data_IF_008945594211
#
_entry.id   IF_008945594211
#
_cell.length_a   1.000
_cell.length_b   1.000
_cell.length_c   1.000
_cell.angle_alpha   90.00
_cell.angle_beta   90.00
_cell.angle_gamma   90.00
#
_symmetry.space_group_name_H-M   'P 1'
#
loop_
_entity.id
_entity.type
_entity.pdbx_description
1 polymer ?
#
# COMPACT_ATOMS: atom_id res chain seq x y z
N UNK A 1 -10.60 9.60 0.42
CA UNK A 1 -9.73 10.78 0.44
C UNK A 1 -9.79 11.18 1.70
N UNK A 2 -10.65 10.07 2.77
CA UNK A 2 -10.88 10.30 4.34
C UNK A 2 -9.82 11.15 5.32
N UNK A 3 -8.79 11.95 5.03
CA UNK A 3 -8.01 12.64 6.19
C UNK A 3 -8.72 13.75 6.53
N UNK A 4 -9.60 14.00 7.46
CA UNK A 4 -10.24 14.85 8.35
C UNK A 4 -9.23 15.95 8.67
N UNK A 5 -7.78 15.37 9.11
CA UNK A 5 -6.71 16.56 8.89
C UNK A 5 -6.15 17.45 7.84
N UNK A 6 -6.97 16.64 6.84
CA UNK A 6 -5.79 17.58 5.50
C UNK A 6 -6.80 17.13 4.28
N UNK A 7 -8.38 17.39 3.95
CA UNK A 7 -8.67 16.79 2.61
C UNK A 7 -7.92 16.91 1.47
N UNK A 8 -8.13 16.16 0.83
CA UNK A 8 -7.53 15.99 -0.93
C UNK A 8 -6.21 15.70 -0.87
N UNK A 9 -5.54 15.99 0.46
CA UNK A 9 -3.93 15.72 0.13
C UNK A 9 -3.45 15.10 -0.80
N UNK A 10 -3.96 13.90 -1.45
CA UNK A 10 -3.56 13.41 -2.47
C UNK A 10 -3.57 13.96 -3.86
N UNK A 11 -4.18 14.98 -4.24
CA UNK A 11 -4.33 16.01 -4.79
C UNK A 11 -3.41 17.47 -4.81
N UNK A 12 -3.07 17.44 -3.95
CA UNK A 12 -1.73 18.92 -3.80
C UNK A 12 -1.00 18.59 -3.87
N UNK A 13 -0.10 19.59 -4.69
CA UNK A 13 1.10 19.38 -5.20
C UNK A 13 2.22 19.52 -4.29
N UNK A 14 3.34 18.77 -4.64
CA UNK A 14 4.34 18.70 -4.18
C UNK A 14 5.20 19.66 -4.62
N UNK A 15 6.72 19.75 -3.94
CA UNK A 15 7.57 20.73 -4.40
C UNK A 15 8.08 20.94 -5.84
N UNK A 16 7.64 19.60 -6.72
CA UNK A 16 8.07 19.08 -8.13
C UNK A 16 6.64 20.12 -8.88
N UNK A 17 5.43 20.27 -8.82
CA UNK A 17 4.63 21.27 -8.98
C UNK A 17 3.47 20.03 -9.64
N UNK A 18 3.79 18.69 -8.77
CA UNK A 18 3.17 18.10 -9.86
C UNK A 18 2.36 17.27 -8.23
N UNK A 19 0.53 16.66 -8.73
CA UNK A 19 0.03 16.07 -7.60
C UNK A 19 0.90 14.91 -6.14
N UNK A 20 1.05 14.89 -5.28
CA UNK A 20 1.28 13.95 -4.63
C UNK A 20 1.36 12.24 -4.89
N UNK A 21 -0.05 12.40 -5.18
CA UNK A 21 -0.11 11.04 -5.77
C UNK A 21 0.64 10.37 -6.94
N UNK A 22 0.69 11.84 -8.07
CA UNK A 22 1.53 11.31 -9.19
C UNK A 22 3.14 11.13 -9.00
N UNK A 23 3.68 11.80 -7.72
CA UNK A 23 5.04 11.93 -7.36
C UNK A 23 5.07 10.26 -6.89
N UNK A 24 4.15 9.53 -6.14
CA UNK A 24 3.97 8.42 -5.39
C UNK A 24 3.82 7.33 -6.89
N UNK A 25 3.25 7.60 -7.54
CA UNK A 25 3.08 6.57 -8.85
C UNK A 25 4.54 6.43 -9.48
N UNK A 26 4.75 7.80 -9.43
CA UNK A 26 6.14 8.02 -11.06
C UNK A 26 7.17 7.42 -10.11
N UNK A 27 7.61 7.49 -8.83
CA UNK A 27 8.66 6.17 -7.80
C UNK A 27 8.13 4.94 -8.01
N UNK A 28 7.01 4.51 -7.87
CA UNK A 28 6.53 3.42 -7.72
C UNK A 28 7.15 2.26 -9.19
N UNK A 29 6.78 3.47 -10.29
CA UNK A 29 7.17 2.70 -11.75
C UNK A 29 8.70 2.59 -11.93
N UNK A 30 9.43 3.17 -10.75
CA UNK A 30 10.86 3.04 -11.13
C UNK A 30 11.26 1.55 -10.36
N UNK A 31 10.56 1.03 -10.05
CA UNK A 31 10.73 -0.40 -8.97
C UNK A 31 11.06 -1.77 -10.37
N UNK A 32 11.88 -2.25 -9.98
CA UNK A 32 12.02 -3.41 -10.62
C UNK A 32 11.48 -4.84 -10.08
N UNK A 33 10.83 -5.02 -9.25
CA UNK A 33 9.82 -5.93 -8.64
C UNK A 33 8.43 -5.66 -8.55
N UNK A 34 7.96 -4.59 -8.94
CA UNK A 34 6.67 -4.68 -8.68
C UNK A 34 6.17 -4.75 -10.52
N UNK A 35 5.63 -5.33 -10.57
CA UNK A 35 4.93 -5.59 -12.37
C UNK A 35 4.02 -4.94 -12.43
N UNK A 36 2.89 -4.37 -11.33
CA UNK A 36 1.85 -3.32 -11.76
C UNK A 36 1.65 -2.66 -10.65
N UNK A 37 1.35 -1.07 -10.52
CA UNK A 37 0.71 -0.19 -9.93
C UNK A 37 -0.12 0.12 -10.08
N UNK A 38 -1.17 0.27 -9.19
CA UNK A 38 -2.63 0.40 -9.34
C UNK A 38 -3.18 1.53 -7.87
N UNK A 39 -4.05 2.01 -8.19
CA UNK A 39 -4.81 2.84 -7.20
C UNK A 39 -5.86 2.28 -6.46
N UNK A 40 -6.16 1.58 -5.32
CA UNK A 40 -6.61 1.63 -5.00
C UNK A 40 -7.74 2.38 -4.22
N UNK A 41 -8.45 3.23 -4.76
CA UNK A 41 -9.33 4.55 -3.60
C UNK A 41 -10.92 3.80 -3.91
N UNK A 42 -11.65 4.80 -2.63
CA UNK A 42 -13.29 4.87 -2.56
C UNK A 42 -13.89 5.09 -3.66
N UNK A 43 -15.36 4.45 -3.42
CA UNK A 43 -16.41 4.64 -4.37
C UNK A 43 -16.90 6.40 -4.30
N UNK A 44 -16.77 6.72 -3.39
CA UNK A 44 -16.69 8.33 -3.06
C UNK A 44 -16.95 9.02 -4.04
N UNK A 45 -17.71 10.10 -4.35
CA UNK A 45 -17.68 10.86 -5.68
C UNK A 45 -16.79 11.95 -5.50
N UNK A 46 -16.59 12.44 -3.95
CA UNK A 46 -15.18 13.34 -4.28
C UNK A 46 -13.81 12.85 -4.49
N UNK A 47 -14.10 11.27 -4.65
CA UNK A 47 -12.33 10.53 -5.27
C UNK A 47 -12.44 10.88 -6.87
N UNK A 48 -13.33 11.08 -7.44
CA UNK A 48 -14.06 11.36 -8.88
C UNK A 48 -12.46 12.27 -9.49
N UNK A 49 -12.38 13.36 -9.09
CA UNK A 49 -11.28 13.35 -9.35
C UNK A 49 -9.65 13.32 -9.24
N UNK A 50 -8.97 12.61 -8.41
CA UNK A 50 -8.61 11.50 -8.51
C UNK A 50 -8.42 10.24 -9.15
N UNK A 51 -9.31 9.51 -9.55
CA UNK A 51 -9.41 8.69 -10.29
C UNK A 51 -9.81 8.77 -11.64
N UNK A 52 -10.02 10.14 -12.18
CA UNK A 52 -9.60 10.77 -13.84
C UNK A 52 -8.46 11.14 -13.45
N UNK A 53 -7.97 11.63 -13.16
CA UNK A 53 -6.37 12.04 -13.14
C UNK A 53 -5.30 11.15 -13.54
N UNK A 54 -5.71 9.85 -12.24
CA UNK A 54 -4.76 8.65 -12.40
C UNK A 54 -5.02 7.78 -13.63
N UNK A 55 -6.14 7.71 -14.24
CA UNK A 55 -6.66 6.83 -15.40
C UNK A 55 -5.73 7.96 -16.65
N UNK A 56 -5.58 9.12 -17.05
CA UNK A 56 -5.09 10.12 -17.67
C UNK A 56 -3.27 9.58 -17.28
N UNK A 57 -3.05 9.58 -16.51
CA UNK A 57 -1.56 8.95 -16.26
C UNK A 57 -1.59 7.82 -16.74
N UNK A 58 -2.09 6.66 -17.42
CA UNK A 58 -2.24 5.09 -18.11
C UNK A 58 -2.15 4.40 -16.44
N UNK A 59 -2.63 4.92 -15.41
CA UNK A 59 -2.01 3.89 -14.19
C UNK A 59 -3.71 3.10 -14.10
N UNK A 60 -3.53 1.87 -13.33
CA UNK A 60 -5.02 1.36 -13.30
C UNK A 60 -5.14 1.70 -12.36
N UNK A 61 -7.17 1.85 -12.05
CA UNK A 61 -7.85 2.56 -10.76
C UNK A 61 -8.84 1.31 -10.67
N UNK A 62 -8.84 0.86 -9.01
CA UNK A 62 -9.74 0.17 -8.54
C UNK A 62 -10.44 0.78 -7.61
N UNK A 63 -11.67 0.75 -7.59
CA UNK A 63 -12.37 1.56 -6.68
C UNK A 63 -13.20 0.43 -6.27
N UNK A 64 -13.41 0.52 -4.64
CA UNK A 64 -13.94 -0.01 -3.80
C UNK A 64 -14.82 0.69 -2.41
N UNK A 65 -14.69 0.37 -1.08
CA UNK A 65 -15.19 0.57 -0.24
C UNK A 65 -14.43 1.50 0.88
N UNK A 66 -15.24 2.56 1.38
CA UNK A 66 -14.28 3.67 1.55
C UNK A 66 -14.13 3.34 3.15
N UNK A 67 -14.74 2.83 4.45
CA UNK A 67 -14.57 2.56 5.52
C UNK A 67 -13.73 1.14 5.83
N UNK A 68 -14.35 0.22 4.50
CA UNK A 68 -13.51 -1.03 4.75
C UNK A 68 -12.48 -1.45 3.73
N UNK A 69 -11.27 -0.88 4.11
CA UNK A 69 -9.93 -0.82 3.19
C UNK A 69 -9.73 -2.49 2.61
N UNK A 70 -9.46 -3.13 3.81
CA UNK A 70 -9.16 -4.50 3.73
C UNK A 70 -9.80 -5.42 2.61
N UNK A 71 -11.06 -5.10 2.23
CA UNK A 71 -12.38 -5.85 1.43
C UNK A 71 -11.89 -5.11 0.09
N UNK A 72 -11.91 -3.19 0.63
CA UNK A 72 -11.32 -3.39 -1.40
C UNK A 72 -9.36 -3.67 -1.57
N UNK A 73 -8.63 -4.12 -0.73
CA UNK A 73 -7.63 -4.57 -1.02
C UNK A 73 -7.79 -5.83 -1.80
N UNK A 74 -8.58 -6.54 -0.70
CA UNK A 74 -8.98 -8.04 -1.32
C UNK A 74 -9.49 -8.06 -2.37
N UNK A 75 -10.84 -7.40 -3.17
CA UNK A 75 -11.73 -7.21 -4.58
C UNK A 75 -10.61 -6.60 -5.41
N UNK A 76 -9.58 -5.46 -5.31
CA UNK A 76 -8.59 -5.64 -6.00
C UNK A 76 -7.80 -6.53 -6.31
N UNK A 77 -7.19 -7.09 -5.17
CA UNK A 77 -6.66 -8.54 -5.44
C UNK A 77 -7.25 -9.82 -6.51
N UNK A 78 -8.35 -9.81 -5.96
CA UNK A 78 -9.04 -11.10 -6.68
C UNK A 78 -9.34 -10.70 -8.42
N UNK A 79 -9.20 -8.90 -9.07
CA UNK A 79 -9.29 -8.69 -10.20
C UNK A 79 -8.18 -8.37 -10.58
N UNK A 80 -6.80 -8.54 -10.06
CA UNK A 80 -5.73 -8.69 -11.22
C UNK A 80 -4.84 -9.90 -10.46
N UNK A 81 -5.40 -10.79 -9.61
CA UNK A 81 -4.64 -11.84 -9.08
C UNK A 81 -2.95 -11.91 -9.03
N UNK A 82 -2.48 -11.43 -7.83
CA UNK A 82 -1.47 -11.25 -7.78
C UNK A 82 -1.12 -12.22 -6.99
N UNK A 83 0.19 -12.69 -7.21
CA UNK A 83 0.82 -13.40 -5.80
C UNK A 83 0.93 -13.05 -4.33
N UNK A 84 2.07 -11.72 -4.46
CA UNK A 84 1.93 -11.07 -3.48
C UNK A 84 1.37 -9.34 -3.58
N UNK A 85 0.80 -8.98 -2.64
CA UNK A 85 0.79 -7.69 -2.57
C UNK A 85 1.97 -6.71 -1.91
N UNK A 86 1.86 -5.08 -2.62
CA UNK A 86 2.78 -4.72 -2.35
C UNK A 86 1.91 -3.21 -1.80
N UNK A 87 1.89 -3.16 -0.36
CA UNK A 87 0.87 -1.53 0.01
C UNK A 87 1.85 -0.77 0.49
N UNK A 88 1.58 0.57 -0.28
CA UNK A 88 1.87 2.15 0.10
C UNK A 88 1.00 3.07 0.16
N UNK A 89 0.97 3.80 0.78
CA UNK A 89 -0.41 4.54 1.23
C UNK A 89 0.17 6.13 0.40
N UNK A 90 -1.04 6.49 -0.22
CA UNK A 90 -0.93 7.77 -1.36
C UNK A 90 -0.41 8.94 -0.72
N UNK A 91 0.28 9.15 0.55
CA UNK A 91 0.93 10.32 0.75
C UNK A 91 1.84 10.13 1.39
N UNK A 92 2.98 9.22 0.86
CA UNK A 92 4.25 8.69 0.95
C UNK A 92 4.84 8.97 -0.54
N UNK A 93 5.05 10.72 -0.48
CA UNK A 93 5.45 10.99 -2.05
C UNK A 93 7.09 10.70 -2.48
N UNK A 94 7.66 10.63 -1.08
CA UNK A 94 9.12 10.28 -1.13
C UNK A 94 9.26 9.23 -0.74
N UNK A 95 8.65 7.87 -1.54
CA UNK A 95 8.66 6.20 -1.09
C UNK A 95 10.20 5.90 -2.29
N UNK A 96 10.52 5.56 -1.90
CA UNK A 96 11.94 4.70 -2.38
C UNK A 96 11.71 3.69 -3.17
N UNK A 97 12.07 3.62 -4.73
CA UNK A 97 11.31 2.57 -5.50
C UNK A 97 12.95 1.07 -4.78
N UNK A 98 13.98 1.54 -4.56
CA UNK A 98 14.93 0.44 -3.48
C UNK A 98 14.84 -0.01 -2.33
N UNK A 99 13.88 0.60 -1.95
CA UNK A 99 13.24 0.05 -0.37
C UNK A 99 12.32 -0.78 -0.78
N UNK A 100 11.22 -0.58 -1.49
CA UNK A 100 9.81 -1.58 -2.06
C UNK A 100 10.78 -2.75 -3.01
N UNK A 101 12.11 -2.23 -3.63
CA UNK A 101 12.67 -3.58 -4.30
C UNK A 101 13.33 -4.57 -3.29
N UNK A 102 13.99 -3.95 -1.76
CA UNK A 102 14.26 -4.38 -0.91
C UNK A 102 13.66 -5.12 0.03
N UNK A 103 12.00 -4.88 0.08
CA UNK A 103 11.15 -5.35 0.53
C UNK A 103 10.60 -6.81 -0.06
N UNK A 104 10.49 -6.79 -1.04
CA UNK A 104 10.07 -7.58 -2.15
C UNK A 104 11.01 -9.10 -1.84
N UNK A 105 12.21 -8.78 -2.23
CA UNK A 105 13.19 -10.01 -2.29
C UNK A 105 13.47 -10.50 -1.32
N UNK A 106 13.07 -9.58 0.47
CA UNK A 106 12.94 -10.40 1.74
C UNK A 106 11.96 -11.35 1.31
N UNK A 107 10.80 -10.50 1.22
CA UNK A 107 9.31 -11.53 1.24
C UNK A 107 10.06 -13.11 -0.45
N UNK A 108 10.50 -12.72 -0.92
CA UNK A 108 11.14 -13.97 -2.32
C UNK A 108 11.36 -14.72 -1.58
N UNK A 109 12.90 -13.92 -1.03
CA UNK A 109 13.86 -15.18 -0.50
C UNK A 109 13.55 -15.51 0.96
N UNK A 110 12.22 -15.05 1.91
CA UNK A 110 12.18 -16.00 3.18
C UNK A 110 10.74 -16.62 2.61
N UNK A 111 10.30 -17.88 4.03
CA UNK A 111 9.05 -18.20 3.36
C UNK A 111 7.81 -17.60 4.96
N UNK A 112 8.20 -16.38 4.28
CA UNK A 112 7.23 -15.49 5.46
C UNK A 112 5.80 -15.37 4.70
N UNK A 113 4.93 -14.91 5.22
CA UNK A 113 3.17 -14.46 4.89
C UNK A 113 3.33 -12.81 4.64
N UNK A 114 4.07 -12.04 5.36
CA UNK A 114 4.42 -11.00 5.33
C UNK A 114 6.00 -10.33 5.77
N UNK A 115 6.10 -8.93 4.81
CA UNK A 115 6.86 -8.41 5.18
C UNK A 115 6.53 -6.97 5.90
N UNK A 116 7.62 -5.89 6.14
CA UNK A 116 7.07 -4.37 6.32
C UNK A 116 8.95 -4.09 6.85
N UNK A 117 8.86 -2.61 7.24
CA UNK A 117 9.68 -1.45 7.35
C UNK A 117 9.18 -0.74 8.69
N UNK A 118 7.97 -1.42 9.29
CA UNK A 118 7.49 -0.51 10.39
C UNK A 118 7.15 -0.88 11.51
N UNK A 119 7.59 -2.27 11.62
CA UNK A 119 7.55 -2.67 13.00
C UNK A 119 8.89 -3.84 13.38
N UNK A 120 9.54 -3.36 14.59
CA UNK A 120 9.96 -1.57 14.53
C UNK A 120 9.86 -0.73 13.42
N UNK A 121 9.21 0.53 13.67
CA UNK A 121 10.01 1.44 12.57
C UNK A 121 11.50 1.79 12.63
N UNK A 122 12.15 1.77 11.73
CA UNK A 122 13.67 2.10 11.53
C UNK A 122 14.16 3.22 10.55
N UNK A 123 12.77 3.23 9.36
CA UNK A 123 13.38 4.02 8.15
C UNK A 123 12.41 5.65 8.68
N UNK A 124 12.69 6.52 7.76
CA UNK A 124 11.82 7.41 7.88
C UNK A 124 10.57 7.60 7.51
N UNK A 125 9.99 8.49 8.04
CA UNK A 125 8.47 8.56 7.68
C UNK A 125 8.10 8.66 6.21
N UNK A 126 6.80 8.11 5.56
CA UNK A 126 6.49 7.97 4.37
C UNK A 126 7.79 7.05 3.06
N UNK A 127 8.58 6.46 4.09
CA UNK A 127 9.18 5.22 3.65
C UNK A 127 8.87 3.99 3.80
N UNK A 128 7.61 4.00 4.01
CA UNK A 128 6.53 2.79 4.47
C UNK A 128 6.69 1.84 3.40
N UNK A 129 7.07 0.46 3.84
CA UNK A 129 6.25 -0.66 2.58
C UNK A 129 6.00 -1.82 3.58
N UNK A 130 4.89 -1.95 3.07
CA UNK A 130 4.31 -3.56 3.54
C UNK A 130 4.00 -4.52 2.28
N UNK A 131 4.51 -5.74 2.38
CA UNK A 131 4.35 -7.11 1.20
C UNK A 131 3.74 -8.42 2.12
N UNK A 132 2.39 -8.64 1.29
CA UNK A 132 2.06 -9.93 2.16
C UNK A 132 1.69 -10.21 0.47
N UNK A 133 1.30 -11.69 1.08
CA UNK A 133 0.40 -12.78 0.59
C UNK A 133 -0.68 -12.54 -0.25
N UNK A 134 -0.98 -13.05 -1.36
CA UNK A 134 -2.92 -13.16 -1.56
C UNK A 134 -3.45 -13.35 -0.53
N UNK A 135 -2.51 -14.90 -0.01
CA UNK A 135 -3.22 -16.07 0.67
C UNK A 135 -3.19 -15.37 2.51
N UNK A 136 -2.61 -14.76 2.85
CA UNK A 136 -2.59 -13.49 3.72
C UNK A 136 -4.02 -12.97 3.80
N UNK A 137 -3.73 -12.14 2.73
CA UNK A 137 -4.88 -11.55 2.52
C UNK A 137 -6.21 -11.48 2.44
N UNK A 138 -6.86 -13.18 1.86
CA UNK A 138 -7.58 -13.50 1.81
C UNK A 138 -7.86 -14.20 3.28
N UNK A 139 -7.19 -14.70 3.98
CA UNK A 139 -7.45 -15.10 5.88
C UNK A 139 -7.87 -14.07 6.38
N UNK A 140 -7.16 -12.58 6.34
CA UNK A 140 -7.50 -11.55 6.76
C UNK A 140 -8.78 -11.07 6.86
N UNK A 141 -9.11 -11.14 5.33
CA UNK A 141 -10.54 -10.32 4.69
C UNK A 141 -11.64 -11.20 5.72
N UNK A 142 -11.79 -12.53 5.40
CA UNK A 142 -12.37 -13.68 6.43
C UNK A 142 -12.40 -13.34 7.67
N UNK A 143 -11.95 -13.55 8.48
CA UNK A 143 -11.43 -13.48 9.79
C UNK A 143 -11.51 -12.64 10.87
N UNK A 144 -10.92 -11.16 10.24
CA UNK A 144 -10.38 -9.64 10.77
C UNK A 144 -12.19 -9.39 11.38
N UNK A 145 -12.61 -9.12 12.66
CA UNK A 145 -13.84 -8.67 12.92
C UNK A 145 -13.48 -7.33 13.46
N UNK A 146 -12.80 -6.40 13.61
CA UNK A 146 -12.43 -5.59 14.20
C UNK A 146 -12.84 -4.17 13.48
N UNK A 147 -13.00 -3.44 13.36
CA UNK A 147 -13.06 -1.96 12.88
C UNK A 147 -11.92 -1.60 12.00
N UNK A 148 -10.82 -1.24 13.26
CA UNK A 148 -9.53 -1.28 12.89
C UNK A 148 -8.64 -2.02 11.95
N UNK A 149 -8.58 -3.63 11.92
CA UNK A 149 -8.03 -4.54 11.10
C UNK A 149 -8.71 -4.10 9.24
N UNK A 150 -10.12 -3.75 9.61
CA UNK A 150 -10.63 -3.22 8.57
C UNK A 150 -10.15 -2.27 8.04
N UNK A 151 -10.25 -1.01 8.91
CA UNK A 151 -9.31 -0.05 8.34
C UNK A 151 -7.90 0.14 7.80
N UNK A 152 -7.41 -0.40 8.58
CA UNK A 152 -6.18 -0.30 8.52
C UNK A 152 -5.20 -1.74 7.54
N UNK A 153 -5.89 -2.63 6.73
CA UNK A 153 -5.66 -3.99 6.31
C UNK A 153 -5.18 -4.73 6.78
N UNK A 154 -3.72 -4.26 7.49
CA UNK A 154 -2.35 -5.51 7.79
C UNK A 154 -2.52 -5.85 9.64
N UNK A 155 -3.08 -4.88 10.31
CA UNK A 155 -2.93 -4.89 12.13
C UNK A 155 -3.31 -6.83 12.17
N UNK A 156 -4.45 -7.27 11.52
CA UNK A 156 -4.95 -8.55 11.46
C UNK A 156 -3.68 -9.60 11.06
N UNK A 157 -2.91 -9.32 10.02
CA UNK A 157 -2.06 -10.33 9.85
C UNK A 157 -0.78 -10.56 10.42
N UNK A 158 -0.51 -8.88 10.49
CA UNK A 158 1.08 -9.00 11.55
C UNK A 158 0.80 -9.22 12.86
N UNK A 159 -0.28 -9.47 13.74
CA UNK A 159 -0.69 -9.84 15.28
C UNK A 159 -0.91 -11.10 15.80
N UNK A 160 -1.25 -11.69 14.51
CA UNK A 160 -2.05 -13.23 14.72
C UNK A 160 -0.72 -14.17 14.34
N UNK A 161 -0.51 -15.27 15.52
CA UNK A 161 0.52 -16.04 15.29
C UNK A 161 1.03 -16.90 14.00
N UNK A 162 -0.42 -17.06 13.65
CA UNK A 162 -0.81 -18.43 12.40
C UNK A 162 0.13 -17.77 11.06
N UNK A 163 0.80 -16.29 11.52
CA UNK A 163 1.60 -15.71 9.52
C UNK A 163 2.85 -15.57 9.83
N UNK A 164 3.84 -16.28 9.17
CA UNK A 164 5.16 -15.95 9.47
C UNK A 164 5.45 -14.45 8.88
N UNK A 165 6.17 -13.50 10.34
CA UNK A 165 6.39 -12.08 9.55
C UNK A 165 7.72 -11.68 9.91
N UNK A 166 8.53 -10.74 9.13
CA UNK A 166 9.36 -10.27 9.23
C UNK A 166 9.40 -8.88 9.18
N UNK A 167 10.59 -7.78 9.63
CA UNK A 167 10.32 -6.64 9.39
C UNK A 167 11.87 -6.37 8.98
N UNK A 168 12.01 -5.35 8.18
CA UNK A 168 13.13 -5.25 7.49
C UNK A 168 14.00 -3.85 8.13
N UNK A 169 14.86 -4.08 8.31
CA UNK A 169 15.84 -3.23 9.35
C UNK A 169 16.43 -2.03 8.52
N UNK A 170 16.72 -0.95 8.46
CA UNK A 170 17.63 -0.30 8.21
C UNK A 170 19.11 -0.09 9.20
N UNK A 171 19.82 -0.50 8.41
CA UNK A 171 21.31 -0.64 8.92
C UNK A 171 22.06 0.60 9.14
N UNK A 172 21.73 1.93 8.13
CA UNK A 172 21.93 3.21 8.29
C UNK A 172 22.15 3.85 9.98
N UNK A 173 23.10 4.24 10.15
CA UNK A 173 23.18 4.90 11.55
C UNK A 173 22.74 6.14 10.97
N UNK A 174 21.14 6.65 11.86
CA UNK A 174 20.71 7.68 11.38
C UNK A 174 21.02 8.58 12.68
#
# INVERSE_FOLDING_TARGET
>A
MGSTRFPNKTMKLVSAGIPMIEAVLLRLSQSKKVDQVILATSTELNNQPLVDYVDKLGYDVFQGSERNVLDRYYQAALQYNPDAVVRITGDCPLIDPNIVDAAVRMYEENDVDYVSNTNPPTYPDGLDVEVFSFSALKIAWIEAKTEYDREHVTPFIRNVEKFKTENMINSADC
#
